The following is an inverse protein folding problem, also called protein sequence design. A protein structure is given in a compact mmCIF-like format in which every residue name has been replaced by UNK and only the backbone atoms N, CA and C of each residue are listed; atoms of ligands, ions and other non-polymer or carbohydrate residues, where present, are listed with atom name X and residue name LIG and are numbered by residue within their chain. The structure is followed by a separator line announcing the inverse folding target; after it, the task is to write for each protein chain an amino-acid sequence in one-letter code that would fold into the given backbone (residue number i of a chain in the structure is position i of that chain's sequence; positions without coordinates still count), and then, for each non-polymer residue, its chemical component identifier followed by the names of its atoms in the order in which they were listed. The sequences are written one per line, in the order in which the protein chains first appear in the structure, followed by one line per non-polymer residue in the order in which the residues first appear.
data_IF_582137186154
#
_entry.id   IF_582137186154
#
_cell.length_a   1.000
_cell.length_b   1.000
_cell.length_c   1.000
_cell.angle_alpha   90.00
_cell.angle_beta   90.00
_cell.angle_gamma   90.00
#
_symmetry.space_group_name_H-M   'P 1'
#
loop_
_entity.id
_entity.type
_entity.pdbx_description
1 polymer ?
#
# COMPACT_ATOMS: atom_id res chain seq x y z
N UNK A 1 17.48 11.08 -8.78
CA UNK A 1 16.47 11.13 -9.28
C UNK A 1 15.13 11.37 -8.21
N UNK A 2 14.22 11.94 -8.48
CA UNK A 2 12.98 12.71 -7.43
C UNK A 2 11.86 12.43 -8.10
N UNK A 3 10.89 11.38 -6.92
CA UNK A 3 9.66 11.17 -6.75
C UNK A 3 9.08 12.12 -6.06
N UNK A 4 9.28 13.29 -5.03
CA UNK A 4 8.28 13.60 -4.96
C UNK A 4 6.89 14.29 -5.87
N UNK A 5 5.88 13.36 -5.56
CA UNK A 5 5.07 13.22 -6.26
C UNK A 5 3.68 14.32 -6.37
N UNK A 6 3.86 13.96 -4.48
CA UNK A 6 2.72 15.19 -3.93
C UNK A 6 3.69 17.05 -3.96
N UNK A 7 4.27 17.27 -3.90
CA UNK A 7 5.31 18.12 -4.10
C UNK A 7 5.23 18.93 -6.06
N UNK A 8 5.33 17.62 -6.61
CA UNK A 8 4.81 18.13 -8.15
C UNK A 8 3.48 18.52 -8.29
N UNK A 9 2.49 17.47 -7.98
CA UNK A 9 0.78 17.78 -8.27
C UNK A 9 0.52 19.22 -7.30
N UNK A 10 1.44 19.64 -6.49
CA UNK A 10 1.19 20.68 -5.65
C UNK A 10 1.21 21.95 -6.25
N UNK A 11 2.45 21.24 -7.35
CA UNK A 11 2.61 22.82 -8.51
C UNK A 11 1.82 22.77 -9.58
N UNK A 12 1.79 21.64 -10.13
CA UNK A 12 0.76 21.25 -11.63
C UNK A 12 -0.94 21.36 -11.12
N UNK A 13 -1.35 20.65 -10.49
CA UNK A 13 -2.58 20.80 -10.22
C UNK A 13 -2.90 20.94 -8.81
N UNK A 14 -2.55 22.15 -8.42
CA UNK A 14 -2.44 22.80 -6.89
C UNK A 14 -4.02 22.68 -6.36
N UNK A 15 -4.94 22.82 -6.73
CA UNK A 15 -6.14 23.30 -6.42
C UNK A 15 -7.15 21.46 -6.78
N UNK A 16 -6.83 20.77 -6.96
CA UNK A 16 -6.98 19.50 -7.45
C UNK A 16 -7.33 18.59 -5.71
N UNK A 17 -8.45 17.93 -5.96
CA UNK A 17 -8.26 17.32 -4.50
C UNK A 17 -7.84 16.09 -4.43
N UNK A 18 -6.41 15.55 -3.54
CA UNK A 18 -5.53 14.84 -3.61
C UNK A 18 -6.16 13.73 -2.14
N UNK A 19 -6.60 14.22 -1.53
CA UNK A 19 -7.47 12.90 -0.56
C UNK A 19 -8.56 13.70 0.72
N UNK A 20 -8.90 12.50 0.75
CA UNK A 20 -10.45 12.43 2.12
C UNK A 20 -9.80 11.60 2.71
N UNK A 21 -9.96 12.42 4.48
CA UNK A 21 -10.33 11.30 5.54
C UNK A 21 -11.74 11.14 5.71
N UNK A 22 -12.34 9.57 5.54
CA UNK A 22 -13.56 9.72 5.51
C UNK A 22 -13.95 9.31 6.90
N UNK A 23 -13.02 9.66 7.83
CA UNK A 23 -13.80 9.21 9.38
C UNK A 23 -14.33 10.86 9.73
N UNK A 24 -13.29 11.58 9.49
CA UNK A 24 -13.25 13.41 9.46
C UNK A 24 -13.58 14.24 8.55
N UNK A 25 -14.41 13.61 7.46
CA UNK A 25 -14.42 14.20 6.56
C UNK A 25 -13.58 15.16 6.26
N UNK A 26 -11.93 15.15 6.21
CA UNK A 26 -11.26 16.48 6.15
C UNK A 26 -10.86 16.03 4.54
N UNK A 27 -10.33 17.23 4.43
CA UNK A 27 -10.37 17.28 2.30
C UNK A 27 -9.22 18.02 2.18
N UNK A 28 -7.93 17.68 1.38
CA UNK A 28 -7.28 18.16 1.14
C UNK A 28 -6.69 18.18 -0.58
N UNK A 29 -6.95 19.46 -1.12
CA UNK A 29 -6.47 19.66 -2.54
C UNK A 29 -4.80 19.23 -1.91
N UNK A 30 -3.96 19.02 -3.76
CA UNK A 30 -2.87 18.71 -3.74
C UNK A 30 -1.87 20.18 -3.28
N UNK A 31 -1.78 21.10 -2.92
CA UNK A 31 -1.39 22.16 -2.56
C UNK A 31 -1.32 22.18 -0.75
N UNK A 32 -2.54 21.94 -0.40
CA UNK A 32 -2.92 21.86 1.10
C UNK A 32 -1.99 20.07 1.54
N UNK A 33 -1.95 19.09 0.90
CA UNK A 33 -1.09 18.37 1.47
C UNK A 33 0.29 18.03 1.40
N UNK A 34 0.32 18.66 0.48
CA UNK A 34 2.27 19.41 0.29
C UNK A 34 2.55 19.97 1.28
N UNK A 35 1.68 21.14 1.48
CA UNK A 35 1.93 21.88 2.59
C UNK A 35 1.80 21.01 4.08
N UNK A 36 1.33 20.53 4.33
CA UNK A 36 0.69 19.53 5.57
C UNK A 36 2.16 18.42 5.81
N UNK A 37 2.20 18.15 4.47
CA UNK A 37 3.44 17.20 4.38
C UNK A 37 4.85 17.92 4.95
N UNK A 38 4.89 19.21 4.50
CA UNK A 38 6.21 20.03 4.66
C UNK A 38 6.49 20.35 6.34
N UNK A 39 4.99 20.80 6.53
CA UNK A 39 4.98 21.06 8.15
C UNK A 39 4.76 20.23 8.86
N UNK A 40 4.60 19.00 8.70
CA UNK A 40 5.19 17.74 8.97
C UNK A 40 6.44 17.23 9.15
N UNK A 41 7.43 17.66 8.45
CA UNK A 41 8.86 16.96 8.73
C UNK A 41 9.61 17.90 9.44
N UNK A 42 9.06 19.30 9.77
CA UNK A 42 9.05 20.45 10.87
C UNK A 42 9.11 19.76 11.86
N UNK A 43 7.27 18.75 12.26
CA UNK A 43 7.07 18.66 13.74
C UNK A 43 7.85 17.40 13.72
N UNK A 44 8.39 16.42 12.75
CA UNK A 44 9.01 15.38 13.48
C UNK A 44 10.26 15.72 13.62
N UNK A 45 11.45 16.60 12.79
CA UNK A 45 12.36 17.08 13.15
C UNK A 45 12.43 17.28 14.85
N UNK A 46 11.60 18.56 15.29
CA UNK A 46 11.52 19.43 16.31
C UNK A 46 11.22 18.47 17.26
N UNK A 47 11.02 17.26 17.17
CA UNK A 47 10.46 15.77 18.27
C UNK A 47 11.97 15.26 18.49
N UNK A 48 12.28 14.81 17.20
CA UNK A 48 13.09 13.56 17.40
C UNK A 48 14.62 13.85 16.70
N UNK A 49 14.95 15.41 16.36
CA UNK A 49 15.97 15.56 16.14
C UNK A 49 16.40 15.20 14.50
N UNK A 50 17.48 14.85 13.45
CA UNK A 50 17.93 14.28 12.66
C UNK A 50 17.10 13.02 12.38
N UNK A 51 16.51 13.05 11.53
CA UNK A 51 15.48 11.79 10.82
C UNK A 51 16.36 10.87 9.78
N UNK A 52 17.52 11.69 9.13
CA UNK A 52 18.03 10.56 7.87
C UNK A 52 18.38 9.03 8.44
N UNK A 53 17.83 7.97 7.81
CA UNK A 53 17.68 7.04 8.36
C UNK A 53 17.19 6.22 9.72
N UNK A 54 16.53 6.95 10.11
CA UNK A 54 16.04 7.07 11.68
C UNK A 54 14.44 6.31 11.13
N UNK A 55 14.14 5.63 12.12
CA UNK A 55 12.32 5.24 11.89
C UNK A 55 11.59 5.87 12.79
N UNK A 56 10.54 6.13 12.25
CA UNK A 56 9.21 6.71 12.68
C UNK A 56 7.97 5.53 13.11
N UNK A 57 8.01 5.02 13.57
CA UNK A 57 6.86 3.82 14.03
C UNK A 57 5.17 4.81 13.88
N UNK A 58 4.19 3.99 13.16
CA UNK A 58 3.06 4.61 13.32
C UNK A 58 1.84 3.40 14.09
N UNK A 59 1.33 3.73 15.12
CA UNK A 59 0.53 2.92 15.57
C UNK A 59 -0.98 3.26 15.52
N UNK A 60 -1.65 3.34 14.16
CA UNK A 60 -2.91 3.87 14.02
C UNK A 60 -3.61 2.95 13.34
N UNK A 61 -4.80 3.29 13.25
CA UNK A 61 -5.98 2.45 12.20
C UNK A 61 -6.15 3.84 10.72
N UNK A 62 -6.02 3.56 9.65
CA UNK A 62 -6.21 4.23 8.45
C UNK A 62 -6.80 5.78 8.77
N UNK A 63 -5.66 6.73 8.06
CA UNK A 63 -6.03 8.32 8.00
C UNK A 63 -5.42 8.46 7.17
N UNK A 64 -5.68 10.19 6.92
CA UNK A 64 -4.73 10.79 5.98
C UNK A 64 -3.33 11.80 6.60
N UNK A 65 -3.88 11.70 8.05
CA UNK A 65 -2.40 12.01 8.68
C UNK A 65 -1.30 11.24 8.82
N UNK A 66 -1.56 9.53 8.61
CA UNK A 66 -1.01 8.49 8.63
C UNK A 66 0.09 8.61 7.26
N UNK A 67 -0.34 9.30 6.31
CA UNK A 67 0.21 9.54 4.86
C UNK A 67 0.67 10.92 5.24
N UNK A 68 0.70 12.08 6.04
CA UNK A 68 1.04 12.47 5.92
C UNK A 68 2.45 12.76 6.64
N UNK A 69 2.55 11.47 7.82
CA UNK A 69 3.46 11.35 8.31
C UNK A 69 4.51 10.16 7.67
N UNK A 70 4.26 9.49 6.33
CA UNK A 70 4.55 8.77 5.44
C UNK A 70 5.60 9.75 4.90
N UNK A 71 4.70 11.07 3.72
CA UNK A 71 5.39 11.44 2.69
C UNK A 71 6.21 12.60 3.61
N UNK A 72 6.11 12.84 5.12
CA UNK A 72 7.08 13.62 5.75
C UNK A 72 8.82 12.52 6.01
N UNK A 73 8.31 11.53 6.29
CA UNK A 73 9.50 10.58 6.15
C UNK A 73 9.97 10.58 5.07
N UNK A 74 9.50 10.31 3.67
CA UNK A 74 10.26 10.34 2.33
C UNK A 74 11.16 12.00 2.48
N UNK A 75 10.31 13.01 2.76
CA UNK A 75 11.03 14.15 3.06
C UNK A 75 12.16 14.11 3.63
N UNK A 76 12.31 13.93 4.66
CA UNK A 76 13.56 14.06 6.14
C UNK A 76 14.72 13.01 6.15
N UNK A 77 14.27 12.11 4.85
CA UNK A 77 15.12 10.91 4.48
C UNK A 77 14.98 9.47 5.77
N UNK A 78 13.96 9.60 6.60
CA UNK A 78 13.34 8.94 8.00
C UNK A 78 12.67 7.78 7.05
N UNK A 79 12.67 6.51 7.73
CA UNK A 79 12.01 4.81 7.15
C UNK A 79 10.54 4.97 7.99
N UNK A 80 9.53 5.33 7.57
CA UNK A 80 8.30 4.90 7.99
C UNK A 80 7.96 3.59 8.39
N UNK A 81 7.82 3.31 9.50
CA UNK A 81 7.13 2.28 9.91
C UNK A 81 5.88 1.95 10.48
N UNK A 82 5.18 1.50 9.52
CA UNK A 82 3.87 1.13 10.19
C UNK A 82 3.39 -0.01 10.93
N UNK A 83 2.75 0.07 11.87
CA UNK A 83 2.32 -1.09 12.90
C UNK A 83 1.22 -1.63 12.46
N UNK A 84 1.00 -3.11 12.68
CA UNK A 84 -0.44 -3.76 12.42
C UNK A 84 -0.80 -3.31 13.78
N UNK A 85 -2.14 -2.83 14.06
CA UNK A 85 -2.70 -2.35 15.44
C UNK A 85 -3.41 -3.70 15.40
N UNK A 86 -3.60 -4.86 15.09
CA UNK A 86 -4.04 -6.06 15.56
C UNK A 86 -3.73 -6.92 16.04
N UNK A 87 -2.40 -6.43 16.20
CA UNK A 87 -1.32 -7.22 16.45
C UNK A 87 -1.46 -7.39 18.02
N UNK A 88 -1.35 -8.52 19.01
CA UNK A 88 -1.05 -8.71 20.51
C UNK A 88 0.39 -7.63 20.89
N UNK A 89 0.29 -7.26 22.51
CA UNK A 89 1.03 -6.56 23.18
C UNK A 89 2.62 -7.19 23.08
N UNK A 90 2.30 -8.18 22.75
CA UNK A 90 3.98 -8.73 23.30
C UNK A 90 4.60 -9.17 21.56
N UNK A 91 3.80 -8.91 20.85
CA UNK A 91 3.75 -8.51 18.74
C UNK A 91 4.33 -7.54 18.69
N UNK A 92 3.61 -6.43 19.40
CA UNK A 92 4.04 -4.73 19.15
C UNK A 92 5.15 -4.54 19.48
N UNK A 93 5.43 -5.14 20.79
CA UNK A 93 6.66 -4.43 21.51
C UNK A 93 7.92 -5.62 20.99
N UNK A 94 7.83 -6.50 20.14
CA UNK A 94 8.66 -6.87 19.84
C UNK A 94 9.08 -6.37 18.01
N UNK A 95 8.12 -5.38 17.41
CA UNK A 95 8.50 -4.39 16.17
C UNK A 95 8.99 -3.65 16.96
N UNK A 96 8.92 -3.22 18.08
CA UNK A 96 9.45 -1.64 18.45
C UNK A 96 10.36 -1.86 18.78
N UNK A 97 10.87 -3.03 19.49
CA UNK A 97 12.39 -3.92 19.70
C UNK A 97 12.86 -3.96 18.46
N UNK A 98 12.48 -4.19 17.56
CA UNK A 98 13.51 -4.79 16.13
C UNK A 98 13.52 -3.32 15.39
N UNK A 99 12.72 -2.71 15.27
CA UNK A 99 13.08 -1.56 14.16
C UNK A 99 13.72 -0.20 15.01
N UNK A 100 13.17 -0.36 16.74
CA UNK A 100 14.12 1.16 17.40
C UNK A 100 13.84 1.72 16.49
N UNK A 101 12.63 2.70 16.93
CA UNK A 101 11.98 4.24 16.07
C UNK A 101 12.47 5.15 16.92
N UNK A 102 12.82 6.12 16.47
CA UNK A 102 13.18 7.66 17.39
C UNK A 102 11.84 8.13 17.56
N UNK A 103 10.74 8.05 17.06
CA UNK A 103 9.48 8.63 17.49
C UNK A 103 8.36 8.00 17.05
N UNK A 104 7.21 7.59 18.08
CA UNK A 104 6.43 6.96 18.14
C UNK A 104 4.97 7.77 17.79
N UNK A 105 4.23 7.42 16.24
CA UNK A 105 3.28 8.33 16.39
C UNK A 105 1.55 7.36 16.67
N UNK A 106 1.03 7.78 17.72
CA UNK A 106 -0.07 6.69 17.95
C UNK A 106 -1.51 7.15 18.31
N UNK A 107 -2.44 6.27 18.16
CA UNK A 107 -3.98 6.34 18.30
C UNK A 107 -3.84 6.17 19.61
N UNK A 108 -4.60 7.03 20.48
CA UNK A 108 -4.68 7.23 22.10
C UNK A 108 -5.63 5.75 22.35
N UNK A 109 -6.40 5.42 21.73
CA UNK A 109 -7.35 4.44 21.72
C UNK A 109 -6.42 2.91 21.67
N UNK A 110 -4.94 2.79 21.07
CA UNK A 110 -4.52 1.65 20.49
C UNK A 110 -2.63 1.68 21.94
N UNK A 111 -3.00 2.59 22.88
CA UNK A 111 -1.50 3.20 23.52
C UNK A 111 -1.17 1.57 24.25
N UNK A 112 -2.28 0.98 24.99
CA UNK A 112 -2.15 0.07 25.41
C UNK A 112 -1.81 -1.38 25.34
N UNK A 113 -1.33 -1.22 23.52
CA UNK A 113 -0.47 -1.97 23.03
C UNK A 113 1.14 -2.02 23.05
N UNK A 114 1.42 -0.46 23.54
CA UNK A 114 2.58 -0.21 23.56
C UNK A 114 3.18 -1.05 24.83
N UNK A 115 4.69 -1.16 25.26
CA UNK A 115 5.20 -1.79 26.26
C UNK A 115 5.50 -0.05 27.11
N UNK A 116 5.49 -0.51 28.45
CA UNK A 116 5.67 0.40 29.73
C UNK A 116 7.00 1.29 29.30
N UNK A 117 8.07 -0.17 29.09
CA UNK A 117 9.34 -0.02 28.89
C UNK A 117 9.79 0.83 27.37
N UNK A 118 8.54 1.75 26.71
CA UNK A 118 9.54 2.24 25.44
C UNK A 118 9.35 3.61 25.53
N UNK A 119 10.12 4.23 25.68
CA UNK A 119 10.50 5.15 26.07
C UNK A 119 11.26 6.48 24.69
N UNK A 120 10.82 6.62 23.94
CA UNK A 120 11.13 7.11 22.88
C UNK A 120 9.97 7.95 22.85
N UNK A 121 10.18 9.89 22.24
CA UNK A 121 9.04 10.53 22.01
C UNK A 121 7.55 9.67 21.37
N UNK A 122 6.70 10.83 22.06
CA UNK A 122 4.94 9.60 20.63
C UNK A 122 4.41 10.98 20.91
N UNK A 123 3.96 10.91 19.66
CA UNK A 123 2.72 12.01 19.49
C UNK A 123 1.40 11.02 19.04
N UNK A 124 0.42 11.58 20.07
CA UNK A 124 -0.69 10.90 20.28
C UNK A 124 -1.76 11.53 19.86
N UNK A 125 -2.54 10.84 18.71
CA UNK A 125 -3.86 11.24 17.87
C UNK A 125 -5.09 10.79 18.76
N UNK A 126 -5.88 11.32 19.43
CA UNK A 126 -7.38 11.35 19.81
C UNK A 126 -7.99 11.75 19.20
N UNK A 127 -9.41 11.06 19.41
CA UNK A 127 -10.70 11.79 19.56
C UNK A 127 -10.92 13.15 19.77
N UNK A 128 -10.54 13.12 20.57
CA UNK A 128 -10.78 14.83 21.77
C UNK A 128 -9.38 15.64 21.46
N UNK A 129 -8.24 15.19 20.76
CA UNK A 129 -7.44 16.14 20.64
C UNK A 129 -6.18 15.33 19.24
N UNK A 130 -6.20 15.79 18.61
CA UNK A 130 -4.79 15.13 17.50
C UNK A 130 -3.94 16.44 17.66
N UNK A 131 -2.75 15.93 18.42
CA UNK A 131 -1.42 16.21 18.69
C UNK A 131 -0.83 16.36 17.66
N UNK A 132 -0.85 15.61 16.62
CA UNK A 132 -0.34 16.15 15.12
C UNK A 132 -0.77 16.83 14.25
N UNK A 133 -2.07 16.91 14.40
CA UNK A 133 -2.53 18.07 13.56
C UNK A 133 -2.43 19.41 13.92
N UNK A 134 -2.20 19.17 15.55
CA UNK A 134 -2.25 20.72 16.09
C UNK A 134 -0.62 20.98 16.21
N UNK A 135 0.09 20.16 16.37
CA UNK A 135 1.60 20.41 15.77
C UNK A 135 1.80 20.81 14.27
N UNK A 136 1.19 20.60 13.64
CA UNK A 136 1.39 20.56 11.80
C UNK A 136 1.01 22.12 11.38
N UNK A 137 -0.58 22.23 12.57
CA UNK A 137 -1.17 23.76 12.40
C UNK A 137 -0.35 24.87 12.60
N UNK A 138 0.59 24.51 13.62
CA UNK A 138 1.60 25.52 14.44
C UNK A 138 2.86 25.16 13.87
N UNK A 139 3.50 24.59 12.95
CA UNK A 139 4.48 24.78 12.25
C UNK A 139 4.64 25.93 11.67
N UNK A 140 6.01 26.44 11.40
CA UNK A 140 6.28 27.55 10.69
C UNK A 140 5.46 27.60 9.07
N UNK A 141 5.18 27.98 8.68
CA UNK A 141 4.76 28.24 6.52
C UNK A 141 5.62 27.72 5.95
N UNK A 142 5.60 27.06 5.10
CA UNK A 142 6.72 26.93 4.00
C UNK A 142 6.72 27.86 2.99
N UNK A 143 8.09 28.57 2.86
CA UNK A 143 8.09 29.78 2.04
C UNK A 143 7.80 29.71 0.62
N UNK A 144 7.60 28.41 0.15
CA UNK A 144 7.20 27.72 -1.14
C UNK A 144 6.79 26.31 -1.14
N UNK A 145 5.67 26.35 -1.38
CA UNK A 145 5.17 24.72 -1.92
C UNK A 145 6.32 24.12 -3.65
N UNK A 146 6.06 22.88 -2.93
CA UNK A 146 6.38 22.36 -4.30
C UNK A 146 7.95 21.78 -4.23
N UNK A 147 8.32 22.46 -3.34
CA UNK A 147 9.91 22.21 -3.38
C UNK A 147 10.43 20.36 -3.23
N UNK A 148 10.79 20.22 -4.45
CA UNK A 148 10.90 18.46 -4.78
C UNK A 148 12.56 19.20 -4.32
N UNK A 149 12.71 17.56 -3.32
CA UNK A 149 13.97 17.88 -3.09
C UNK A 149 14.84 16.24 -3.84
N UNK A 150 16.20 16.27 -4.14
CA UNK A 150 16.60 14.86 -4.81
C UNK A 150 17.05 14.45 -3.56
N UNK A 151 17.07 13.02 -3.74
CA UNK A 151 17.67 11.73 -3.08
C UNK A 151 17.70 10.49 -3.80
N UNK A 152 19.15 9.30 -3.08
CA UNK A 152 18.87 8.26 -3.59
C UNK A 152 17.84 7.32 -3.60
N UNK A 153 17.39 7.06 -5.21
CA UNK A 153 16.14 6.43 -4.88
C UNK A 153 16.08 4.73 -4.44
N UNK A 154 17.30 4.70 -3.73
CA UNK A 154 17.26 3.20 -3.76
C UNK A 154 17.60 2.86 -2.09
N UNK A 155 17.13 4.38 -1.47
CA UNK A 155 17.02 4.54 0.34
C UNK A 155 16.09 3.60 0.09
N UNK A 156 15.73 3.10 2.06
CA UNK A 156 14.69 2.74 2.47
C UNK A 156 13.89 3.75 2.45
N UNK A 157 12.40 3.50 2.55
CA UNK A 157 11.38 4.72 2.72
C UNK A 157 10.44 4.19 3.78
N UNK A 158 9.98 2.75 3.83
CA UNK A 158 9.46 2.41 5.01
C UNK A 158 9.89 0.62 4.99
N UNK A 159 9.36 -0.01 5.94
CA UNK A 159 9.16 -0.89 6.73
C UNK A 159 8.41 -1.85 6.76
N UNK A 160 7.87 -2.92 5.54
CA UNK A 160 6.48 -3.49 5.93
C UNK A 160 6.52 -4.89 6.54
N UNK A 161 6.24 -5.02 8.01
CA UNK A 161 6.13 -6.38 8.74
C UNK A 161 5.45 -7.44 8.10
N UNK A 162 6.19 -8.28 7.66
CA UNK A 162 4.69 -9.72 7.73
C UNK A 162 5.28 -10.50 8.54
N UNK A 163 4.37 -11.81 8.51
CA UNK A 163 4.03 -12.99 9.38
C UNK A 163 5.00 -13.49 8.50
N UNK A 164 6.14 -13.73 9.30
CA UNK A 164 7.27 -15.10 8.60
C UNK A 164 6.87 -16.39 8.67
N UNK A 165 6.78 -17.51 7.79
CA UNK A 165 6.88 -18.39 8.14
C UNK A 165 7.27 -19.08 8.86
N UNK A 166 8.28 -18.95 9.80
CA UNK A 166 9.41 -19.25 10.62
C UNK A 166 8.46 -18.41 12.28
N UNK A 167 7.54 -17.88 12.03
CA UNK A 167 6.42 -17.84 13.37
C UNK A 167 7.10 -15.89 13.75
N UNK A 168 8.63 -15.31 13.44
CA UNK A 168 8.33 -14.33 13.68
C UNK A 168 8.45 -13.25 12.51
N UNK A 169 7.69 -12.00 12.90
CA UNK A 169 7.85 -11.17 12.13
C UNK A 169 9.01 -10.54 11.50
N UNK A 170 8.94 -10.45 9.98
CA UNK A 170 10.33 -9.57 9.27
C UNK A 170 9.92 -8.46 8.41
N UNK A 171 10.56 -7.70 8.58
CA UNK A 171 10.43 -6.05 8.22
C UNK A 171 11.29 -6.38 6.53
N UNK A 172 10.22 -5.94 5.52
CA UNK A 172 10.22 -6.54 3.86
C UNK A 172 10.61 -4.74 3.80
N UNK A 173 11.74 -4.21 3.51
CA UNK A 173 12.34 -2.95 3.11
C UNK A 173 11.77 -2.44 1.87
N UNK A 174 11.27 -1.64 2.11
CA UNK A 174 10.72 -0.88 0.52
C UNK A 174 11.26 0.97 0.26
N UNK A 175 12.10 0.66 -0.90
CA UNK A 175 12.98 1.67 -1.34
C UNK A 175 11.78 3.12 -1.46
N UNK A 176 12.23 3.64 -2.23
CA UNK A 176 11.13 4.53 -2.95
C UNK A 176 11.19 4.31 -4.32
N UNK A 177 12.21 3.47 -4.90
CA UNK A 177 12.34 2.91 -6.45
C UNK A 177 11.24 2.18 -6.44
N UNK A 178 11.47 1.29 -5.21
CA UNK A 178 10.57 0.02 -5.23
C UNK A 178 8.95 0.12 -5.02
N UNK A 179 8.70 1.69 -4.33
CA UNK A 179 6.87 2.12 -4.29
C UNK A 179 6.36 2.65 -5.42
N UNK A 180 7.69 3.40 -5.87
CA UNK A 180 7.41 3.76 -7.63
C UNK A 180 7.32 2.79 -8.79
N UNK A 181 7.72 1.96 -8.45
CA UNK A 181 7.72 1.11 -9.57
C UNK A 181 6.53 0.06 -9.30
N UNK A 182 6.52 -0.20 -7.92
CA UNK A 182 4.96 -0.63 -7.88
C UNK A 182 3.68 -0.05 -8.18
N UNK A 183 3.58 1.55 -7.73
CA UNK A 183 2.88 2.45 -8.25
C UNK A 183 2.64 2.24 -9.26
N UNK A 184 3.70 2.68 -10.35
CA UNK A 184 3.63 2.55 -11.62
C UNK A 184 3.02 1.15 -12.67
N UNK A 185 3.18 0.21 -11.85
CA UNK A 185 3.08 -1.26 -12.27
C UNK A 185 1.42 -1.53 -11.91
N UNK A 186 0.83 -0.85 -10.85
CA UNK A 186 -0.25 -0.99 -10.44
C UNK A 186 -1.36 -0.19 -11.58
N UNK A 187 -0.89 1.01 -11.34
CA UNK A 187 -1.48 2.69 -12.64
C UNK A 187 -2.01 1.94 -13.82
N UNK A 188 -0.84 1.32 -14.46
CA UNK A 188 -0.80 0.45 -16.24
C UNK A 188 -1.54 -0.17 -16.10
N UNK A 189 -1.59 -1.41 -14.77
CA UNK A 189 -2.60 -2.66 -15.13
C UNK A 189 -3.79 -2.61 -15.06
N UNK A 190 -3.64 -1.61 -13.89
CA UNK A 190 -5.71 -1.16 -13.93
C UNK A 190 -6.27 0.04 -14.44
N UNK A 191 -5.23 0.83 -15.56
CA UNK A 191 -5.58 1.76 -15.72
C UNK A 191 -6.30 3.19 -15.46
N UNK A 192 -5.08 3.78 -14.12
CA UNK A 192 -5.18 4.51 -13.65
C UNK A 192 -4.94 6.09 -14.06
N UNK A 193 -5.95 6.93 -13.75
CA UNK A 193 -5.82 8.33 -15.06
C UNK A 193 -5.23 9.04 -13.83
N UNK A 194 -5.39 10.75 -13.99
CA UNK A 194 -5.81 11.83 -12.65
C UNK A 194 -7.11 11.93 -12.60
N UNK A 195 -7.88 11.62 -13.05
CA UNK A 195 -9.42 11.52 -13.58
C UNK A 195 -10.09 10.41 -12.04
N UNK A 196 -8.92 9.61 -12.07
CA UNK A 196 -9.70 8.51 -11.01
C UNK A 196 -9.45 8.67 -9.52
N UNK A 197 -10.39 8.01 -8.48
CA UNK A 197 -10.95 7.82 -7.33
C UNK A 197 -10.77 6.65 -6.96
N UNK A 198 -9.76 6.46 -5.77
CA UNK A 198 -10.04 5.00 -4.94
C UNK A 198 -10.29 5.19 -3.82
N UNK A 199 -10.84 4.19 -3.36
CA UNK A 199 -11.22 4.43 -1.98
C UNK A 199 -10.11 3.11 -1.21
N UNK A 200 -9.99 3.66 -0.33
CA UNK A 200 -8.42 2.62 0.53
C UNK A 200 -9.31 2.62 1.72
N UNK A 201 -9.83 1.12 1.35
CA UNK A 201 -10.31 0.27 2.76
C UNK A 201 -9.17 -0.90 3.90
N UNK A 202 -7.99 -0.80 2.57
CA UNK A 202 -6.82 -2.08 2.62
C UNK A 202 -6.24 -0.96 4.15
N UNK A 203 -5.71 -1.86 5.35
CA UNK A 203 -4.72 -1.52 5.97
C UNK A 203 -3.42 -0.65 5.32
N UNK A 204 -3.30 0.98 6.00
CA UNK A 204 -1.90 1.43 5.52
C UNK A 204 -0.90 0.37 6.23
N UNK A 205 -0.64 -0.64 7.06
CA UNK A 205 0.47 -1.31 7.49
C UNK A 205 0.52 -2.34 6.50
N UNK A 206 0.11 -2.55 5.37
CA UNK A 206 0.22 -3.65 4.35
C UNK A 206 0.60 -2.85 2.67
N UNK A 207 1.21 -3.73 2.11
CA UNK A 207 1.21 -3.19 0.58
C UNK A 207 0.03 -2.70 -0.16
N UNK A 208 -1.03 -3.27 0.12
CA UNK A 208 -2.29 -3.42 -0.43
C UNK A 208 -2.95 -1.52 0.14
N UNK A 209 -2.49 -1.38 1.34
CA UNK A 209 -3.04 -0.19 1.76
C UNK A 209 -2.13 1.23 1.24
N UNK A 210 -1.00 1.00 1.53
CA UNK A 210 0.05 1.77 1.69
C UNK A 210 0.44 2.10 0.40
N UNK A 211 1.10 1.11 -0.89
CA UNK A 211 0.93 1.37 -2.11
C UNK A 211 -0.13 0.98 -3.03
N UNK A 212 -0.85 0.17 -2.82
CA UNK A 212 -1.65 0.11 -4.35
C UNK A 212 -2.89 0.89 -4.08
N UNK A 213 -3.36 0.85 -2.87
CA UNK A 213 -4.56 1.78 -3.05
C UNK A 213 -4.40 3.11 -2.45
N UNK A 214 -3.17 4.10 -1.49
CA UNK A 214 -3.23 4.74 -0.87
C UNK A 214 -2.14 5.49 -2.13
N UNK A 215 -0.62 5.15 -2.61
CA UNK A 215 0.16 5.68 -3.13
C UNK A 215 -0.29 5.90 -4.93
N UNK A 216 -0.52 4.55 -5.21
CA UNK A 216 -0.63 4.66 -6.85
C UNK A 216 -1.69 5.72 -7.43
N UNK A 217 -2.88 6.06 -6.63
CA UNK A 217 -3.48 7.04 -7.11
C UNK A 217 -3.02 8.44 -6.94
N UNK A 218 -2.22 8.58 -5.88
CA UNK A 218 -1.29 9.82 -5.86
C UNK A 218 0.10 9.89 -6.71
N UNK A 219 0.03 8.86 -6.70
CA UNK A 219 1.48 9.03 -7.78
C UNK A 219 0.78 9.16 -9.30
N UNK A 220 -0.58 8.89 -10.02
CA UNK A 220 -1.05 9.55 -10.63
C UNK A 220 -1.53 10.83 -11.09
N UNK A 221 -1.61 11.66 -9.70
CA UNK A 221 -2.02 12.94 -9.67
C UNK A 221 -3.76 12.83 -9.53
N UNK A 222 -4.30 11.29 -9.02
CA UNK A 222 -5.35 11.09 -9.01
C UNK A 222 -5.97 11.28 -7.40
N UNK A 223 -7.77 10.76 -7.08
CA UNK A 223 -7.80 11.19 -5.30
C UNK A 223 -7.55 9.93 -4.74
N UNK A 224 -7.58 9.96 -3.43
CA UNK A 224 -7.67 8.97 -2.37
C UNK A 224 -8.98 9.61 -1.30
N UNK A 225 -9.66 8.34 -1.00
CA UNK A 225 -10.68 8.33 0.05
C UNK A 225 -9.88 7.53 0.78
N UNK A 226 -9.32 7.85 2.03
CA UNK A 226 -9.22 7.30 3.19
C UNK A 226 -9.79 6.40 3.83
N UNK A 227 -10.55 5.27 4.33
CA UNK A 227 -11.21 4.61 5.41
C UNK A 227 -10.50 4.10 6.14
N UNK A 228 -11.02 4.72 7.44
CA UNK A 228 -10.18 4.12 8.70
C UNK A 228 -10.16 2.62 9.07
N UNK A 229 -11.02 2.01 8.56
CA UNK A 229 -10.73 0.39 8.57
C UNK A 229 -12.17 -0.06 7.35
N UNK A 230 -12.05 -1.36 6.75
CA UNK A 230 -13.18 -1.99 6.50
C UNK A 230 -14.04 -2.28 7.07
N UNK A 231 -15.64 -2.31 6.51
CA UNK A 231 -16.80 -2.37 7.15
C UNK A 231 -17.48 -2.65 6.27
N UNK A 232 -18.50 -3.76 5.82
CA UNK A 232 -18.72 -4.24 4.50
C UNK A 232 -20.61 -3.36 3.66
N UNK A 233 -20.60 -2.58 4.56
CA UNK A 233 -21.80 -2.03 4.39
C UNK A 233 -21.45 -0.52 4.00
N UNK A 234 -20.65 0.06 4.71
CA UNK A 234 -19.98 1.28 4.85
C UNK A 234 -19.09 1.39 3.56
N UNK A 235 -19.17 0.29 3.21
CA UNK A 235 -17.47 0.66 2.11
C UNK A 235 -18.36 -0.05 0.29
N UNK A 236 -19.54 -0.42 0.39
CA UNK A 236 -20.45 -0.11 -0.39
C UNK A 236 -21.02 1.15 -0.50
N UNK A 237 -22.05 1.47 0.28
CA UNK A 237 -22.29 2.42 0.40
C UNK A 237 -21.40 3.66 -0.48
N UNK A 238 -20.34 3.73 0.35
CA UNK A 238 -19.02 4.75 -0.48
C UNK A 238 -18.80 4.24 -1.85
N UNK A 239 -18.44 2.98 -2.46
CA UNK A 239 -18.20 2.73 -3.56
C UNK A 239 -19.46 2.78 -4.80
N UNK A 240 -21.04 2.68 -3.86
CA UNK A 240 -22.02 3.28 -5.06
C UNK A 240 -22.42 4.78 -5.03
N UNK A 241 -22.02 5.64 -4.21
CA UNK A 241 -22.38 7.15 -3.69
C UNK A 241 -21.91 7.64 -4.96
N UNK A 242 -22.97 8.37 -6.13
CA UNK A 242 -22.48 9.25 -7.19
C UNK A 242 -21.84 10.13 -6.86
N UNK A 243 -21.90 10.71 -6.13
CA UNK A 243 -21.24 12.42 -5.49
C UNK A 243 -19.72 11.66 -4.97
N UNK A 244 -19.53 10.93 -4.73
CA UNK A 244 -17.90 10.81 -4.22
C UNK A 244 -17.08 9.77 -5.60
N UNK A 245 -18.20 9.23 -6.69
CA UNK A 245 -17.42 8.86 -7.85
C UNK A 245 -16.17 8.08 -7.61
N UNK A 246 -16.08 7.08 -7.00
CA UNK A 246 -15.29 6.11 -6.46
C UNK A 246 -14.79 5.22 -8.07
N UNK A 247 -14.04 5.18 -8.78
CA UNK A 247 -13.59 4.46 -9.48
C UNK A 247 -12.86 3.14 -9.65
N UNK A 248 -12.41 2.96 -8.42
CA UNK A 248 -11.14 2.01 -8.17
C UNK A 248 -11.48 1.61 -6.77
N UNK A 249 -11.16 0.25 -6.85
CA UNK A 249 -11.07 -0.31 -5.28
C UNK A 249 -10.41 -1.73 -5.30
N UNK A 250 -9.12 -2.06 -3.89
CA UNK A 250 -8.39 -3.01 -3.52
C UNK A 250 -9.30 -3.63 -2.67
N UNK A 251 -10.14 -4.91 -2.56
CA UNK A 251 -10.36 -5.44 -2.03
C UNK A 251 -9.46 -7.01 -1.82
N UNK A 252 -9.35 -7.77 -0.77
CA UNK A 252 -9.43 -8.98 -0.56
C UNK A 252 -10.14 -9.59 -0.49
N UNK A 253 -9.74 -11.11 -1.25
CA UNK A 253 -11.38 -11.96 -1.49
C UNK A 253 -12.19 -11.79 -0.34
N UNK A 254 -11.64 -12.01 0.98
CA UNK A 254 -12.93 -11.98 1.87
C UNK A 254 -13.45 -11.03 2.20
N UNK A 255 -13.13 -9.55 1.67
CA UNK A 255 -14.08 -8.32 1.99
C UNK A 255 -14.78 -8.29 0.76
N UNK A 256 -14.42 -8.44 -0.57
CA UNK A 256 -15.45 -8.43 -1.79
C UNK A 256 -16.74 -9.49 -1.30
N UNK A 257 -16.25 -10.67 -0.77
CA UNK A 257 -17.36 -11.77 -0.07
C UNK A 257 -18.38 -11.23 0.52
N UNK A 258 -17.90 -10.19 1.77
CA UNK A 258 -18.44 -10.06 2.76
C UNK A 258 -19.67 -8.89 2.18
N UNK A 259 -18.91 -8.57 1.79
CA UNK A 259 -20.08 -7.11 0.65
C UNK A 259 -21.28 -7.62 -0.06
N UNK A 260 -21.02 -8.74 -0.76
CA UNK A 260 -21.99 -9.80 -1.39
C UNK A 260 -23.06 -10.23 -0.27
N UNK A 261 -22.80 -10.30 0.90
CA UNK A 261 -23.88 -10.65 1.67
C UNK A 261 -24.69 -10.27 2.91
N UNK A 262 -24.69 -9.24 2.35
CA UNK A 262 -25.15 -7.49 2.68
C UNK A 262 -26.42 -8.01 2.40
N UNK A 263 -27.74 -7.55 2.86
CA UNK A 263 -28.95 -7.71 2.69
C UNK A 263 -29.29 -6.41 1.76
N UNK A 264 -30.04 -6.86 0.36
CA UNK A 264 -30.46 -6.32 0.17
C UNK A 264 -28.87 -5.26 -1.16
N UNK A 265 -28.16 -6.34 -1.07
CA UNK A 265 -26.65 -5.85 -2.03
C UNK A 265 -26.90 -6.08 -3.40
N UNK A 266 -26.75 -5.35 -4.20
CA UNK A 266 -26.76 -5.04 -5.82
C UNK A 266 -25.51 -4.77 -6.45
N UNK A 267 -25.21 -6.09 -7.29
CA UNK A 267 -23.44 -6.00 -7.95
C UNK A 267 -23.86 -4.72 -9.02
N UNK A 268 -24.87 -4.39 -9.78
CA UNK A 268 -24.87 -4.03 -10.84
C UNK A 268 -24.37 -2.46 -10.50
N UNK A 269 -24.56 -2.07 -9.55
CA UNK A 269 -24.46 -0.50 -9.05
C UNK A 269 -23.05 -0.61 -8.80
N UNK A 270 -22.01 -1.20 -9.04
CA UNK A 270 -20.39 -1.41 -8.55
C UNK A 270 -19.97 -1.62 -10.70
N UNK A 271 -20.86 -1.66 -11.54
CA UNK A 271 -20.32 -2.01 -12.87
C UNK A 271 -19.90 -0.45 -13.41
N UNK A 272 -19.93 0.35 -12.99
CA UNK A 272 -19.30 1.72 -13.25
C UNK A 272 -17.48 1.95 -12.82
N UNK A 273 -17.07 0.98 -11.95
CA UNK A 273 -15.89 0.50 -11.26
C UNK A 273 -14.82 0.29 -12.74
N UNK A 274 -14.14 1.53 -12.67
CA UNK A 274 -13.00 0.89 -14.17
C UNK A 274 -12.35 -0.40 -13.47
N UNK A 275 -12.39 -0.54 -11.89
CA UNK A 275 -11.74 -1.64 -11.55
C UNK A 275 -11.72 -1.98 -10.12
N UNK A 276 -12.37 -3.12 -9.46
CA UNK A 276 -12.30 -4.08 -8.76
C UNK A 276 -11.33 -5.25 -8.69
N UNK A 277 -9.82 -4.62 -8.09
CA UNK A 277 -8.67 -5.61 -8.34
C UNK A 277 -8.93 -6.29 -6.64
N UNK A 278 -8.52 -8.00 -6.68
CA UNK A 278 -8.40 -8.56 -6.05
C UNK A 278 -6.56 -9.34 -5.58
N UNK A 279 -6.51 -9.64 -4.57
CA UNK A 279 -5.31 -9.82 -4.61
C UNK A 279 -4.42 -10.06 -2.66
N UNK A 280 -3.37 -10.64 -2.37
CA UNK A 280 -3.14 -11.25 -0.57
C UNK A 280 -3.49 -12.15 -0.30
N UNK A 281 -5.01 -12.70 -1.49
CA UNK A 281 -4.87 -14.22 -1.09
C UNK A 281 -6.01 -14.96 -2.40
N UNK A 282 -5.62 -16.00 -1.67
CA UNK A 282 -6.70 -17.20 -3.53
C UNK A 282 -7.93 -16.56 -3.37
N UNK A 283 -8.62 -16.14 -4.82
CA UNK A 283 -10.06 -16.43 -5.34
C UNK A 283 -10.46 -16.66 -5.94
N UNK A 284 -11.71 -17.56 -5.31
CA UNK A 284 -12.73 -18.48 -5.75
C UNK A 284 -12.80 -18.10 -6.99
N UNK A 285 -12.78 -19.01 -8.54
CA UNK A 285 -13.37 -18.78 -9.66
C UNK A 285 -15.06 -18.19 -9.75
N UNK A 286 -15.58 -19.40 -8.76
CA UNK A 286 -17.00 -19.18 -8.97
C UNK A 286 -17.04 -17.64 -8.53
N UNK A 287 -16.58 -16.98 -7.11
CA UNK A 287 -16.94 -15.70 -6.60
C UNK A 287 -16.50 -14.68 -7.86
N UNK A 288 -15.11 -14.68 -8.23
CA UNK A 288 -14.82 -13.65 -9.87
C UNK A 288 -16.32 -13.90 -10.45
N UNK A 289 -16.73 -14.98 -10.95
CA UNK A 289 -17.69 -15.00 -12.16
C UNK A 289 -18.60 -14.61 -11.97
N UNK A 290 -19.28 -14.19 -10.62
CA UNK A 290 -20.22 -13.70 -10.13
C UNK A 290 -20.31 -12.08 -10.04
N UNK A 291 -19.19 -11.48 -10.01
CA UNK A 291 -18.99 -10.66 -9.69
C UNK A 291 -19.11 -9.59 -11.67
N UNK A 292 -18.24 -10.54 -12.51
CA UNK A 292 -18.20 -10.66 -13.69
C UNK A 292 -19.43 -10.78 -13.77
N UNK A 293 -20.87 -11.27 -13.88
CA UNK A 293 -22.18 -11.34 -14.04
C UNK A 293 -22.75 -10.41 -13.80
N UNK A 294 -22.58 -9.69 -12.64
CA UNK A 294 -23.18 -8.03 -12.20
C UNK A 294 -22.50 -6.84 -13.28
N UNK A 295 -21.56 -7.43 -14.21
CA UNK A 295 -20.92 -6.32 -14.96
C UNK A 295 -19.76 -5.83 -14.48
N UNK A 296 -19.25 -5.92 -13.30
CA UNK A 296 -18.09 -5.39 -12.52
C UNK A 296 -16.63 -5.83 -12.72
N UNK A 297 -16.04 -5.21 -13.25
CA UNK A 297 -14.40 -5.52 -13.64
C UNK A 297 -13.73 -5.55 -12.15
N UNK A 298 -13.97 -7.21 -12.05
CA UNK A 298 -13.30 -7.80 -11.21
C UNK A 298 -11.67 -8.63 -11.73
N UNK A 299 -10.96 -7.84 -10.97
CA UNK A 299 -9.91 -8.64 -11.95
C UNK A 299 -8.88 -8.75 -10.42
N UNK A 300 -8.02 -10.10 -10.97
CA UNK A 300 -7.21 -10.75 -10.11
C UNK A 300 -5.57 -10.30 -10.26
N UNK A 301 -5.02 -9.98 -9.30
CA UNK A 301 -3.50 -9.83 -9.05
C UNK A 301 -2.70 -10.32 -7.91
N UNK A 302 -1.43 -10.60 -7.99
CA UNK A 302 -0.72 -10.92 -7.22
C UNK A 302 0.75 -9.88 -6.95
N UNK A 303 0.78 -10.33 -5.45
CA UNK A 303 2.04 -9.41 -5.06
C UNK A 303 2.46 -9.48 -3.92
N UNK A 304 3.32 -9.16 -3.17
CA UNK A 304 3.93 -9.80 -1.38
C UNK A 304 4.77 -8.31 -1.01
N UNK A 305 4.14 -8.32 -0.06
CA UNK A 305 5.26 -6.97 0.82
C UNK A 305 6.70 -6.89 0.44
N UNK A 306 7.54 -7.88 -0.24
CA UNK A 306 8.70 -7.86 -0.21
C UNK A 306 8.67 -7.23 -2.41
N UNK A 307 7.37 -7.59 -3.03
CA UNK A 307 7.87 -7.19 -4.31
C UNK A 307 6.35 -6.43 -4.84
N UNK A 308 5.69 -5.61 -3.86
CA UNK A 308 4.66 -4.66 -3.95
C UNK A 308 3.58 -5.56 -5.46
N UNK A 309 3.20 -4.49 -6.66
CA UNK A 309 2.20 -5.33 -7.07
C UNK A 309 3.16 -5.95 -8.18
N UNK A 310 2.43 -6.95 -9.08
CA UNK A 310 3.85 -7.92 -9.65
C UNK A 310 3.20 -8.43 -11.12
N UNK A 311 2.14 -9.40 -10.57
CA UNK A 311 1.08 -9.90 -11.46
C UNK A 311 -0.01 -8.88 -11.61
N UNK A 312 -0.94 -8.66 -12.68
CA UNK A 312 -2.22 -7.92 -12.78
C UNK A 312 -3.08 -9.21 -14.48
N UNK A 313 -4.17 -9.19 -14.15
CA UNK A 313 -5.59 -9.82 -15.15
C UNK A 313 -4.98 -8.33 -15.52
N UNK A 314 -5.62 -8.48 -17.24
CA UNK A 314 -5.80 -7.25 -18.18
C UNK A 314 -7.24 -6.28 -17.90
N UNK A 315 -7.63 -5.43 -17.12
CA UNK A 315 -8.69 -4.43 -16.85
C UNK A 315 -9.10 -3.88 -18.24
N UNK A 316 -10.44 -3.93 -18.63
CA UNK A 316 -10.89 -3.65 -19.41
C UNK A 316 -11.84 -4.46 -20.43
N UNK A 317 -11.59 -5.66 -19.92
CA UNK A 317 -11.80 -7.10 -21.23
C UNK A 317 -12.46 -7.68 -20.23
N UNK A 318 -14.20 -8.11 -20.01
CA UNK A 318 -14.59 -8.89 -19.54
C UNK A 318 -15.04 -10.48 -19.70
N UNK A 319 -14.17 -10.54 -20.75
CA UNK A 319 -15.00 -12.17 -21.74
C UNK A 319 -13.33 -12.77 -21.47
N UNK A 320 -11.76 -12.30 -21.98
CA UNK A 320 -10.53 -12.30 -21.13
C UNK A 320 -10.03 -12.54 -19.74
N UNK A 321 -10.73 -11.93 -18.77
CA UNK A 321 -10.97 -12.51 -17.06
C UNK A 321 -11.66 -13.79 -17.16
N UNK A 322 -12.93 -13.78 -17.75
CA UNK A 322 -13.86 -14.57 -17.69
C UNK A 322 -13.33 -15.93 -18.42
N UNK A 323 -12.55 -16.27 -19.25
CA UNK A 323 -11.80 -17.42 -19.66
C UNK A 323 -10.72 -17.65 -18.78
N UNK A 324 -9.94 -17.22 -18.06
CA UNK A 324 -9.31 -17.75 -16.80
C UNK A 324 -9.09 -17.11 -15.58
N UNK A 325 -10.50 -17.36 -14.83
CA UNK A 325 -10.58 -16.16 -13.65
C UNK A 325 -9.92 -16.52 -12.22
N UNK A 326 -9.48 -17.44 -12.70
CA UNK A 326 -8.49 -18.32 -11.41
C UNK A 326 -6.73 -17.85 -11.98
N UNK A 327 -6.88 -16.82 -13.04
CA UNK A 327 -5.57 -16.18 -13.11
C UNK A 327 -5.11 -15.23 -12.68
N UNK A 328 -3.74 -14.88 -11.63
CA UNK A 328 -3.16 -13.83 -11.53
C UNK A 328 -2.67 -12.87 -12.56
N UNK A 329 -3.04 -13.79 -13.42
CA UNK A 329 -2.55 -12.61 -14.86
C UNK A 329 -1.13 -12.67 -15.66
N UNK A 330 -0.64 -11.60 -15.93
CA UNK A 330 0.43 -11.13 -16.59
C UNK A 330 1.64 -10.28 -15.57
N UNK A 331 2.96 -11.06 -15.90
CA UNK A 331 4.04 -9.61 -15.13
C UNK A 331 3.50 -8.34 -15.35
N UNK A 332 4.09 -7.50 -14.57
CA UNK A 332 3.52 -5.67 -14.97
C UNK A 332 5.19 -5.73 -15.19
N UNK A 333 4.88 -4.26 -15.93
CA UNK A 333 6.19 -3.72 -16.91
C UNK A 333 6.89 -3.72 -16.04
N UNK A 334 7.17 -3.41 -14.80
CA UNK A 334 8.96 -3.36 -14.05
C UNK A 334 9.42 -4.78 -13.50
N UNK A 335 8.47 -5.81 -13.71
CA UNK A 335 8.61 -7.04 -13.06
C UNK A 335 8.80 -8.41 -14.14
N UNK A 336 10.42 -9.57 -13.73
CA UNK A 336 10.53 -10.18 -14.34
C UNK A 336 10.05 -11.51 -13.65
N UNK A 337 9.49 -12.38 -14.16
CA UNK A 337 9.08 -13.85 -13.38
C UNK A 337 9.39 -14.94 -14.38
N UNK A 338 10.27 -15.97 -13.39
CA UNK A 338 11.24 -17.26 -13.53
C UNK A 338 9.76 -18.57 -12.80
N UNK A 339 9.50 -19.06 -13.28
CA UNK A 339 9.18 -20.47 -13.16
C UNK A 339 9.92 -21.30 -12.66
N UNK A 340 10.49 -22.02 -11.55
CA UNK A 340 11.76 -22.83 -11.55
C UNK A 340 11.38 -24.32 -10.68
N UNK A 341 12.18 -25.13 -10.88
CA UNK A 341 12.41 -26.18 -10.02
C UNK A 341 12.87 -25.98 -8.66
N UNK A 342 13.13 -27.15 -8.05
CA UNK A 342 13.87 -27.24 -6.87
C UNK A 342 15.51 -26.67 -6.61
N UNK A 343 16.06 -27.14 -8.27
CA UNK A 343 17.16 -26.93 -9.08
C UNK A 343 17.59 -25.38 -9.02
N UNK A 344 16.46 -24.54 -9.09
CA UNK A 344 16.72 -23.13 -10.03
C UNK A 344 16.65 -22.95 -11.19
N UNK A 345 15.97 -24.35 -11.91
CA UNK A 345 16.04 -24.17 -13.21
C UNK A 345 14.93 -24.30 -14.22
N UNK A 346 14.21 -23.34 -14.85
CA UNK A 346 13.25 -22.94 -15.82
C UNK A 346 12.37 -24.39 -15.65
N UNK A 347 11.28 -24.29 -15.34
CA UNK A 347 10.47 -25.53 -16.25
C UNK A 347 9.24 -25.05 -17.32
N UNK A 348 8.85 -26.11 -18.24
CA UNK A 348 8.00 -25.65 -18.60
C UNK A 348 6.86 -25.20 -18.73
N UNK A 349 6.17 -24.46 -19.67
CA UNK A 349 4.63 -24.30 -19.14
C UNK A 349 3.90 -25.24 -19.20
N UNK A 350 3.03 -25.39 -18.43
CA UNK A 350 2.21 -26.03 -17.42
C UNK A 350 2.73 -26.78 -16.12
N UNK A 351 4.21 -26.89 -15.97
CA UNK A 351 4.20 -27.33 -15.16
C UNK A 351 4.45 -26.79 -13.71
N UNK A 352 3.77 -26.44 -12.60
CA UNK A 352 4.62 -26.58 -11.14
C UNK A 352 5.67 -25.78 -10.92
N UNK A 353 6.12 -24.77 -10.20
CA UNK A 353 7.67 -25.01 -10.22
C UNK A 353 7.17 -23.43 -8.34
N UNK A 354 8.32 -23.12 -7.91
CA UNK A 354 8.27 -21.96 -7.59
C UNK A 354 8.60 -20.44 -8.39
N UNK A 355 7.69 -19.40 -7.94
CA UNK A 355 7.99 -18.08 -8.81
C UNK A 355 8.66 -17.99 -8.45
N UNK A 356 10.52 -16.97 -8.75
CA UNK A 356 11.35 -16.14 -8.65
C UNK A 356 10.72 -14.95 -9.49
N UNK A 357 11.32 -13.98 -8.86
CA UNK A 357 11.39 -12.50 -9.25
C UNK A 357 12.13 -11.80 -9.37
N UNK A 358 12.22 -10.79 -10.33
CA UNK A 358 13.18 -9.75 -10.27
C UNK A 358 12.46 -8.22 -10.82
N UNK A 359 12.83 -7.51 -10.77
CA UNK A 359 12.57 -5.85 -10.89
C UNK A 359 12.95 -4.98 -9.98
N UNK A 360 12.39 -3.53 -9.99
CA UNK A 360 12.40 -2.38 -10.13
C UNK A 360 11.63 -2.31 -9.28
N UNK A 361 10.54 -2.80 -8.64
CA UNK A 361 9.68 -3.48 -7.73
C UNK A 361 10.46 -3.91 -6.70
N UNK A 362 11.28 -4.97 -6.74
CA UNK A 362 11.52 -5.92 -5.42
C UNK A 362 12.45 -5.14 -4.44
N UNK A 363 11.80 -5.82 -3.22
CA UNK A 363 12.72 -5.57 -2.19
C UNK A 363 14.18 -5.88 -2.34
N UNK A 364 15.18 -4.77 -1.93
CA UNK A 364 16.58 -5.19 -1.55
C UNK A 364 16.65 -6.07 -0.70
N UNK A 365 15.88 -6.54 0.49
CA UNK A 365 15.93 -7.28 1.79
C UNK A 365 15.32 -7.27 2.34
N UNK A 366 15.36 -7.80 4.23
CA UNK A 366 14.92 -7.85 5.38
C UNK A 366 15.66 -6.60 6.15
N UNK A 367 14.99 -6.02 6.50
CA UNK A 367 15.51 -5.11 8.02
C UNK A 367 16.23 -6.12 8.82
N UNK A 368 17.78 -5.87 8.98
CA UNK A 368 18.65 -6.55 10.44
C UNK A 368 17.98 -7.92 9.85
N UNK A 369 18.39 -8.97 8.69
CA UNK A 369 18.13 -9.60 8.65
C UNK A 369 19.46 -10.52 7.14
N UNK A 370 20.20 -10.37 7.64
CA UNK A 370 21.52 -10.81 6.33
C UNK A 370 21.15 -12.27 6.23
N UNK A 371 21.08 -13.22 7.03
CA UNK A 371 20.88 -14.35 6.52
C UNK A 371 20.04 -14.76 6.32
N UNK A 372 18.37 -14.22 6.20
CA UNK A 372 17.53 -14.63 5.47
C UNK A 372 17.76 -13.86 4.56
N UNK A 373 18.52 -12.94 3.94
CA UNK A 373 18.63 -11.85 2.37
C UNK A 373 19.41 -13.04 1.83
N UNK A 374 21.08 -13.63 2.74
CA UNK A 374 21.26 -14.24 1.84
C UNK A 374 20.63 -15.50 1.06
N UNK A 375 19.59 -16.30 2.21
CA UNK A 375 18.20 -17.10 1.24
C UNK A 375 17.53 -16.81 0.66
N UNK A 376 17.33 -15.66 0.73
CA UNK A 376 15.69 -15.15 0.10
C UNK A 376 16.41 -14.60 -1.53
N UNK A 377 18.15 -14.46 -1.79
CA UNK A 377 18.00 -14.31 -3.62
C UNK A 377 18.99 -15.24 -3.90
N UNK A 378 18.93 -15.59 -5.17
CA UNK A 378 20.03 -15.97 -6.00
C UNK A 378 19.79 -15.37 -7.16
N UNK A 379 21.52 -14.92 -7.56
CA UNK A 379 21.77 -14.58 -8.67
C UNK A 379 20.49 -13.17 -9.09
N UNK A 380 20.45 -12.77 -8.00
CA UNK A 380 19.45 -11.57 -8.79
C UNK A 380 18.19 -11.45 -8.56
N UNK A 381 17.59 -13.24 -8.67
CA UNK A 381 16.36 -13.00 -8.10
C UNK A 381 16.10 -13.26 -6.66
N UNK A 382 15.04 -12.72 -6.44
CA UNK A 382 14.15 -12.94 -5.46
C UNK A 382 13.22 -14.60 -5.49
N UNK A 383 13.31 -14.99 -4.03
CA UNK A 383 12.53 -16.79 -3.91
C UNK A 383 11.69 -16.56 -2.98
N UNK A 384 10.54 -16.56 -3.95
CA UNK A 384 9.03 -15.88 -3.48
C UNK A 384 8.59 -17.20 -2.34
N UNK A 385 8.71 -17.94 -2.58
CA UNK A 385 8.51 -19.30 -1.46
C UNK A 385 6.70 -19.72 -2.76
N UNK A 386 6.02 -19.07 -3.02
CA UNK A 386 4.82 -19.38 -4.16
C UNK A 386 4.95 -20.22 -4.98
N UNK A 387 4.16 -21.49 -5.37
CA UNK A 387 3.89 -22.00 -6.77
C UNK A 387 3.00 -21.21 -7.45
N UNK A 388 3.41 -21.29 -8.42
CA UNK A 388 2.81 -21.49 -9.34
C UNK A 388 2.73 -21.77 -11.00
N UNK A 389 2.27 -21.93 -11.81
CA UNK A 389 2.58 -22.77 -13.39
C UNK A 389 2.45 -21.39 -14.20
N UNK A 390 2.88 -21.27 -15.22
CA UNK A 390 2.62 -20.27 -16.92
C UNK A 390 2.13 -20.87 -17.69
N UNK A 391 1.08 -20.95 -18.25
CA UNK A 391 0.50 -21.68 -19.17
C UNK A 391 0.85 -20.50 -21.02
N UNK A 392 0.08 -21.73 -22.06
CA UNK A 392 0.87 -21.57 -22.85
C UNK A 392 0.74 -19.60 -23.68
N UNK A 393 0.15 -19.02 -23.04
CA UNK A 393 -0.58 -17.49 -23.30
C UNK A 393 0.35 -16.66 -22.69
N UNK A 394 1.01 -17.45 -21.58
CA UNK A 394 1.87 -16.58 -20.63
C UNK A 394 1.34 -15.99 -19.22
N UNK A 395 -0.18 -16.68 -18.88
CA UNK A 395 -0.88 -15.90 -17.64
C UNK A 395 -0.05 -17.06 -16.64
N UNK A 396 0.07 -16.74 -15.52
CA UNK A 396 0.54 -17.32 -14.35
C UNK A 396 -1.27 -17.44 -13.42
N UNK A 397 -0.93 -18.94 -12.87
CA UNK A 397 -1.32 -18.91 -12.01
C UNK A 397 -1.52 -19.74 -10.83
N UNK A 398 -1.67 -19.48 -9.54
CA UNK A 398 -1.00 -19.76 -8.61
C UNK A 398 -1.98 -20.83 -7.84
#
# INVERSE_FOLDING_TARGET
MVFDFIAHYARFTPNKLAAVDVATARRWTYAELDRDVERCTWVLESRAGKLRGERIAVLSRNSVDMLIVHFACVRTGAIFVPLNWRLAPPEIAFLLEDCTPRLLVAEEGLLHLVPDSFDAPCIVISEKRNELAEAIAAAPQPNRLGVVRADDPNRPITILYSSGTTGRPKGAIVTELNAVASSLNLALGIKVTSESVFLCDPPLFHTSGLLAAARTPLFMGATVLINQKFDAQKSYDLLTDPVLGVTHYFAVPQMAMSMRQLPGFDGTRLAKLTALVTGGAPNPEAHILRWLDDGVMMANGWGMSETGSSLQQPVGDLDRIRANPASAGYPLLTTEIRIVDENGNDVPDGTVGEIWIRGMNVTPGYWQRPELNAKAFQDGWFKTGDAAFRDSEGRYTL
#
